data_IF_022412498536
#
_entry.id   IF_022412498536
#
_cell.length_a   1.000
_cell.length_b   1.000
_cell.length_c   1.000
_cell.angle_alpha   90.00
_cell.angle_beta   90.00
_cell.angle_gamma   90.00
#
_symmetry.space_group_name_H-M   'P 1'
#
loop_
_entity.id
_entity.type
_entity.pdbx_description
1 polymer ?
#
# COMPACT_ATOMS: atom_id res chain seq x y z
N UNK A 1 -43.76 3.46 -6.29
CA UNK A 1 -42.40 4.20 -5.72
C UNK A 1 -41.65 2.98 -5.49
N UNK A 2 -40.81 3.38 -6.02
CA UNK A 2 -39.38 2.21 -5.84
C UNK A 2 -38.81 2.45 -4.44
N UNK A 3 -38.74 1.87 -3.30
CA UNK A 3 -37.84 1.50 -2.30
C UNK A 3 -36.47 1.71 -2.58
N UNK A 4 -35.81 2.00 -2.81
CA UNK A 4 -34.47 1.99 -3.06
C UNK A 4 -33.59 1.85 -2.16
N UNK A 5 -33.60 0.58 -1.75
CA UNK A 5 -33.04 -0.32 -0.53
C UNK A 5 -31.64 0.31 -0.84
N UNK A 6 -30.76 0.83 0.35
CA UNK A 6 -29.20 0.84 0.52
C UNK A 6 -28.79 -0.64 0.67
N UNK A 7 -27.73 -1.28 -0.01
CA UNK A 7 -27.21 -2.51 0.43
C UNK A 7 -26.17 -1.66 1.43
N UNK A 8 -26.59 -2.34 2.92
CA UNK A 8 -25.41 -2.48 4.04
C UNK A 8 -24.58 -3.07 3.45
N UNK A 9 -23.44 -2.43 3.69
CA UNK A 9 -22.03 -3.16 3.02
C UNK A 9 -21.05 -3.18 4.08
N UNK A 10 -20.35 -4.16 4.75
CA UNK A 10 -19.23 -4.28 6.10
C UNK A 10 -18.31 -3.98 5.63
N UNK A 11 -17.63 -3.32 6.68
CA UNK A 11 -16.50 -2.79 6.42
C UNK A 11 -15.57 -3.12 7.43
N UNK A 12 -14.49 -3.84 7.31
CA UNK A 12 -13.44 -5.15 8.28
C UNK A 12 -12.55 -4.36 8.38
N UNK A 13 -11.85 -3.71 9.19
CA UNK A 13 -10.55 -3.79 9.58
C UNK A 13 -10.08 -4.73 10.31
N UNK A 14 -8.48 -5.16 10.07
CA UNK A 14 -7.47 -6.00 10.79
C UNK A 14 -6.30 -5.45 10.81
N UNK A 15 -6.18 -5.28 12.43
CA UNK A 15 -4.93 -4.31 12.47
C UNK A 15 -3.93 -5.37 13.80
N UNK A 16 -2.31 -5.10 13.98
CA UNK A 16 -1.86 -5.67 14.66
C UNK A 16 -0.53 -5.74 14.44
N UNK A 17 0.29 -6.38 15.05
CA UNK A 17 1.84 -5.98 14.94
C UNK A 17 2.40 -6.45 13.69
N UNK A 18 3.70 -5.81 13.21
CA UNK A 18 4.41 -6.03 12.04
C UNK A 18 4.92 -7.58 12.18
N UNK A 19 4.62 -8.61 10.96
CA UNK A 19 5.02 -10.02 10.48
C UNK A 19 3.91 -10.59 11.02
N UNK A 20 3.25 -10.62 11.95
CA UNK A 20 2.02 -11.52 12.37
C UNK A 20 0.83 -11.67 11.42
N UNK A 21 1.44 -12.37 10.10
CA UNK A 21 0.54 -12.48 8.63
C UNK A 21 -0.71 -12.01 8.80
N UNK A 22 -1.05 -10.66 9.07
CA UNK A 22 -2.46 -10.09 8.71
C UNK A 22 -3.24 -10.26 7.61
N UNK A 23 -1.87 -9.35 6.35
CA UNK A 23 -1.97 -9.59 5.15
C UNK A 23 -2.33 -10.41 4.53
N UNK A 24 -2.02 -12.31 4.85
CA UNK A 24 -2.58 -13.58 4.72
C UNK A 24 -3.59 -13.76 4.98
N UNK A 25 -4.24 -13.70 6.20
CA UNK A 25 -5.68 -14.26 7.05
C UNK A 25 -6.71 -13.49 6.00
N UNK A 26 -5.95 -12.02 6.18
CA UNK A 26 -7.02 -11.01 5.21
C UNK A 26 -7.78 -11.56 3.91
N UNK A 27 -6.52 -11.97 2.90
CA UNK A 27 -6.68 -12.44 1.69
C UNK A 27 -7.57 -13.83 1.91
N UNK A 28 -7.69 -14.75 2.96
CA UNK A 28 -7.91 -16.11 3.54
C UNK A 28 -9.40 -15.44 3.05
N UNK A 29 -9.54 -14.55 4.38
CA UNK A 29 -10.71 -14.23 4.93
C UNK A 29 -11.81 -13.60 3.85
N UNK A 30 -11.12 -12.94 2.91
CA UNK A 30 -11.53 -12.03 1.60
C UNK A 30 -12.25 -12.84 0.66
N UNK A 31 -11.24 -13.93 0.40
CA UNK A 31 -11.33 -14.97 -0.55
C UNK A 31 -12.78 -15.38 -0.44
N UNK A 32 -13.02 -16.52 0.32
CA UNK A 32 -14.24 -17.39 1.51
C UNK A 32 -15.31 -16.62 1.45
N UNK A 33 -15.38 -14.80 2.28
CA UNK A 33 -16.46 -13.93 2.46
C UNK A 33 -16.84 -13.28 1.00
N UNK A 34 -16.06 -13.22 0.25
CA UNK A 34 -16.13 -12.75 -1.29
C UNK A 34 -15.81 -10.92 -1.21
N UNK A 35 -15.18 -10.69 0.00
CA UNK A 35 -14.90 -9.07 0.35
C UNK A 35 -13.76 -9.06 -0.57
N UNK A 36 -14.02 -7.16 -0.85
CA UNK A 36 -12.82 -7.22 -2.06
C UNK A 36 -11.17 -6.64 -0.54
N UNK A 37 -10.35 -7.38 -0.70
CA UNK A 37 -9.01 -7.46 -0.51
C UNK A 37 -8.12 -6.30 -0.90
N UNK A 38 -7.91 -5.31 0.05
CA UNK A 38 -6.68 -3.82 -0.39
C UNK A 38 -5.98 -3.75 0.42
N UNK A 39 -4.80 -4.19 0.11
CA UNK A 39 -3.49 -4.15 1.12
C UNK A 39 -2.40 -3.30 -0.03
N UNK A 40 -3.08 -1.76 1.28
CA UNK A 40 -2.64 -0.96 1.23
C UNK A 40 -0.94 -0.09 1.23
N UNK A 41 -0.46 -0.95 1.95
CA UNK A 41 1.40 -1.02 1.69
C UNK A 41 1.90 -1.75 0.57
N UNK A 42 1.32 -2.77 -0.05
CA UNK A 42 1.70 -3.23 -0.96
C UNK A 42 1.11 -1.93 -2.29
N UNK A 43 0.04 -1.28 -2.32
CA UNK A 43 0.05 -0.65 -2.83
C UNK A 43 0.82 0.27 -3.56
N UNK A 44 1.35 1.33 -1.90
CA UNK A 44 2.23 2.26 -1.89
C UNK A 44 3.52 1.98 -2.61
N UNK A 45 3.97 0.50 -2.19
CA UNK A 45 5.46 0.15 -2.69
C UNK A 45 5.31 0.38 -4.14
N UNK A 46 4.29 -0.32 -4.82
CA UNK A 46 4.35 -0.18 -6.11
C UNK A 46 4.26 1.44 -6.65
N UNK A 47 3.45 1.94 -6.37
CA UNK A 47 3.48 3.56 -6.98
C UNK A 47 4.98 4.12 -6.72
N UNK A 48 5.58 3.89 -5.63
CA UNK A 48 7.02 4.09 -5.22
C UNK A 48 8.11 3.50 -6.57
N UNK A 49 8.13 1.98 -6.44
CA UNK A 49 8.65 1.70 -7.78
C UNK A 49 8.31 2.29 -8.78
N UNK A 50 6.94 2.33 -9.40
CA UNK A 50 6.59 2.71 -10.78
C UNK A 50 7.23 4.20 -10.78
N UNK A 51 7.21 5.11 -9.69
CA UNK A 51 7.74 6.38 -9.69
C UNK A 51 9.69 6.06 -10.06
N UNK A 52 10.12 5.19 -9.40
CA UNK A 52 11.42 5.42 -9.37
C UNK A 52 11.89 4.56 -11.01
N UNK A 53 10.91 3.50 -11.36
CA UNK A 53 11.03 2.96 -12.68
C UNK A 53 10.88 3.85 -14.01
N UNK A 54 9.99 5.22 -13.73
CA UNK A 54 9.44 6.03 -14.87
C UNK A 54 10.35 7.24 -14.44
N UNK A 55 11.28 7.19 -13.74
CA UNK A 55 12.41 7.67 -13.80
C UNK A 55 12.74 9.41 -13.49
N UNK A 56 12.37 10.03 -12.80
CA UNK A 56 12.97 11.62 -12.69
C UNK A 56 12.42 12.57 -13.44
N UNK A 57 11.14 12.35 -13.91
CA UNK A 57 10.53 13.21 -14.65
C UNK A 57 9.90 14.46 -14.01
N UNK A 58 9.80 14.47 -12.94
CA UNK A 58 9.20 15.35 -11.87
C UNK A 58 9.83 15.80 -10.72
N UNK A 59 10.82 16.55 -11.32
CA UNK A 59 11.73 16.80 -9.93
C UNK A 59 13.24 17.37 -9.44
N UNK A 60 13.77 16.62 -10.80
CA UNK A 60 15.17 16.98 -10.25
C UNK A 60 15.73 18.12 -10.48
N UNK A 61 15.33 18.76 -9.89
CA UNK A 61 16.42 20.21 -10.33
C UNK A 61 17.93 19.95 -9.77
N UNK A 62 18.80 20.17 -10.69
CA UNK A 62 20.29 19.63 -10.29
C UNK A 62 21.24 19.75 -9.01
N UNK A 63 20.75 19.93 -8.27
CA UNK A 63 21.06 20.88 -6.42
C UNK A 63 21.33 19.62 -5.78
N UNK A 64 21.00 18.44 -6.16
CA UNK A 64 21.03 17.50 -4.74
C UNK A 64 22.33 16.65 -5.07
N UNK A 65 23.29 16.69 -5.67
CA UNK A 65 24.67 16.50 -5.76
C UNK A 65 25.65 16.28 -4.76
N UNK A 66 24.85 17.17 -3.59
CA UNK A 66 25.78 17.30 -2.26
C UNK A 66 25.65 16.41 -1.30
N UNK A 67 24.32 15.64 -0.87
CA UNK A 67 23.82 15.59 0.09
C UNK A 67 24.32 13.79 0.55
N UNK A 68 24.97 12.88 -0.41
CA UNK A 68 24.77 11.38 0.01
C UNK A 68 26.42 10.74 0.18
N UNK A 69 26.43 11.91 1.23
CA UNK A 69 27.75 11.30 2.29
C UNK A 69 27.47 11.30 3.15
N UNK A 70 26.36 10.30 4.15
CA UNK A 70 25.98 10.23 5.43
C UNK A 70 24.81 9.01 5.74
N UNK A 71 24.05 8.45 4.99
CA UNK A 71 23.21 7.75 5.11
C UNK A 71 23.49 6.03 4.45
N UNK A 72 24.38 5.27 4.83
CA UNK A 72 24.96 3.67 4.78
C UNK A 72 23.31 3.20 5.27
N UNK A 73 22.66 2.50 4.54
CA UNK A 73 21.48 1.38 5.21
C UNK A 73 20.84 1.68 5.80
N UNK A 74 19.32 1.83 5.47
CA UNK A 74 17.90 1.15 5.88
C UNK A 74 17.16 0.73 4.52
N UNK A 75 17.55 -0.19 4.16
CA UNK A 75 16.74 -1.50 3.62
C UNK A 75 15.24 -1.40 3.90
N UNK A 76 14.02 -0.69 3.89
CA UNK A 76 12.87 -1.44 4.19
C UNK A 76 12.71 -2.89 3.70
N UNK A 77 13.12 -3.76 4.71
CA UNK A 77 12.90 -4.95 4.86
C UNK A 77 11.99 -5.42 6.33
#
# INVERSE_FOLDING_TARGET
MKQGGYKMGYNIAIDGPAGAGKSTIAKLVAKELGFIYVDTGAMYRGLAVHFLKKGDRTGRSREDRGSMRGCKGRAWL
#
